data_IF_702261709413
#
_entry.id   IF_702261709413
#
_cell.length_a   1.000
_cell.length_b   1.000
_cell.length_c   1.000
_cell.angle_alpha   90.00
_cell.angle_beta   90.00
_cell.angle_gamma   90.00
#
_symmetry.space_group_name_H-M   'P 1'
#
loop_
_entity.id
_entity.type
_entity.pdbx_description
1 polymer ?
#
# COMPACT_ATOMS: atom_id res chain seq x y z
N UNK A 1 1.13 63.05 38.69
CA UNK A 1 1.45 64.18 38.20
C UNK A 1 2.81 63.95 37.51
N UNK A 2 2.67 64.10 36.10
CA UNK A 2 1.93 65.00 34.69
C UNK A 2 2.07 64.15 33.70
N UNK A 3 1.12 64.08 32.98
CA UNK A 3 0.81 64.71 31.99
C UNK A 3 1.23 64.61 30.49
N UNK A 4 0.49 64.77 29.45
CA UNK A 4 -0.22 64.80 28.50
C UNK A 4 0.23 65.09 26.85
N UNK A 5 -0.45 64.60 25.96
CA UNK A 5 -0.48 65.12 24.48
C UNK A 5 0.86 64.55 23.58
N UNK A 6 0.55 64.52 22.52
CA UNK A 6 -0.66 64.86 21.47
C UNK A 6 -0.47 64.23 20.23
N UNK A 7 -1.73 64.15 19.83
CA UNK A 7 -2.35 63.39 18.35
C UNK A 7 -1.77 64.28 17.52
N UNK A 8 -0.99 63.63 16.32
CA UNK A 8 -1.59 63.89 14.58
C UNK A 8 -1.46 62.94 13.69
N UNK A 9 -2.52 63.04 13.14
CA UNK A 9 -2.40 61.83 11.90
C UNK A 9 -2.36 63.41 10.44
N UNK A 10 -1.47 62.85 9.74
CA UNK A 10 -2.37 62.50 8.24
C UNK A 10 -1.47 61.88 7.48
N UNK A 11 -1.95 61.20 6.37
CA UNK A 11 -1.21 60.40 5.30
C UNK A 11 -1.76 58.95 4.89
N UNK A 12 -3.70 59.08 4.58
CA UNK A 12 -4.39 58.20 3.76
C UNK A 12 -3.94 58.56 2.48
N UNK A 13 -3.26 57.64 1.65
CA UNK A 13 -2.97 57.56 0.37
C UNK A 13 -3.76 56.05 0.02
N UNK A 14 -5.11 56.10 -0.06
CA UNK A 14 -5.82 54.90 -0.46
C UNK A 14 -5.40 54.91 -2.25
N UNK A 15 -5.26 53.18 -2.46
CA UNK A 15 -5.68 52.77 -4.07
C UNK A 15 -5.68 51.79 -3.89
N UNK A 16 -7.69 51.78 -4.09
CA UNK A 16 -8.58 51.30 -4.82
C UNK A 16 -8.26 50.95 -5.89
N UNK A 17 -7.80 49.55 -6.46
CA UNK A 17 -7.73 49.04 -7.68
C UNK A 17 -8.54 47.68 -7.16
N UNK A 18 -9.70 48.08 -7.86
CA UNK A 18 -11.30 46.25 -8.09
C UNK A 18 -10.32 45.81 -9.31
N UNK A 19 -10.35 44.32 -9.15
CA UNK A 19 -10.96 43.65 -10.11
C UNK A 19 -10.81 42.43 -9.46
N UNK A 20 -11.80 41.83 -9.31
CA UNK A 20 -12.35 40.40 -9.23
C UNK A 20 -12.15 39.19 -9.59
N UNK A 21 -12.01 37.93 -9.54
CA UNK A 21 -12.44 36.47 -9.67
C UNK A 21 -10.69 36.05 -10.06
N UNK A 22 -10.06 34.92 -9.72
CA UNK A 22 -11.43 33.96 -9.41
C UNK A 22 -10.63 32.43 -8.31
N UNK A 23 -10.91 31.53 -8.21
CA UNK A 23 -10.93 30.16 -7.59
C UNK A 23 -9.56 30.12 -6.73
N UNK A 24 -9.77 29.05 -6.06
CA UNK A 24 -9.17 28.44 -5.11
C UNK A 24 -8.54 27.14 -5.48
N UNK A 25 -7.31 26.72 -4.72
CA UNK A 25 -6.82 26.14 -4.32
C UNK A 25 -5.27 26.29 -3.81
N UNK A 26 -4.69 25.41 -3.22
CA UNK A 26 -5.34 24.07 -2.02
C UNK A 26 -4.53 24.23 -1.00
N UNK A 27 -5.29 23.76 0.10
CA UNK A 27 -4.48 23.48 1.16
C UNK A 27 -3.67 22.13 1.10
N UNK A 28 -2.17 22.63 1.29
CA UNK A 28 -1.42 21.71 1.20
C UNK A 28 -1.55 20.49 2.25
N UNK A 29 -2.43 19.90 2.09
CA UNK A 29 -2.81 18.70 3.23
C UNK A 29 -1.45 17.50 2.26
N UNK A 30 -0.48 17.55 2.59
CA UNK A 30 0.29 16.57 2.00
C UNK A 30 -0.48 15.24 2.31
N UNK A 31 -0.40 14.52 1.50
CA UNK A 31 -1.30 13.05 1.75
C UNK A 31 0.60 12.54 2.17
N UNK A 32 0.31 11.71 3.31
CA UNK A 32 1.86 11.06 3.95
C UNK A 32 1.03 10.18 3.07
N UNK A 33 2.54 10.16 2.19
CA UNK A 33 2.77 8.91 1.00
C UNK A 33 3.17 7.97 1.95
N UNK A 34 1.96 6.87 1.86
CA UNK A 34 1.63 5.69 2.77
C UNK A 34 3.12 4.75 2.27
N UNK A 35 4.37 4.73 3.25
CA UNK A 35 5.71 4.43 2.92
C UNK A 35 5.32 2.97 2.75
N UNK A 36 4.65 2.21 3.10
CA UNK A 36 3.64 0.99 2.77
C UNK A 36 3.84 0.73 1.16
N UNK A 37 4.28 0.19 0.12
CA UNK A 37 4.39 -0.07 -0.93
C UNK A 37 2.84 -0.51 -1.14
N UNK A 38 1.73 -0.66 -0.74
CA UNK A 38 0.71 -1.51 -1.14
C UNK A 38 -0.13 -2.33 -2.36
N UNK A 39 1.41 -2.91 -2.33
CA UNK A 39 1.18 -3.91 -2.95
C UNK A 39 0.25 -5.23 -3.09
N UNK A 40 -1.13 -5.83 -3.84
CA UNK A 40 -2.20 -6.51 -3.53
C UNK A 40 -1.11 -7.98 -3.08
N UNK A 41 -1.60 -8.51 -2.19
CA UNK A 41 -1.16 -10.08 -1.85
C UNK A 41 -1.29 -10.63 -2.93
N UNK A 42 -1.93 -10.93 -3.85
CA UNK A 42 -2.02 -11.63 -5.23
C UNK A 42 -1.78 -10.50 -6.30
N UNK A 43 -0.70 -10.58 -6.97
CA UNK A 43 -0.54 -9.48 -7.91
C UNK A 43 -1.66 -10.03 -8.98
N UNK A 44 -1.59 -8.81 -10.22
CA UNK A 44 -2.27 -9.15 -11.29
C UNK A 44 -1.87 -10.46 -12.52
N UNK A 45 -0.64 -10.40 -12.15
CA UNK A 45 0.25 -11.15 -13.37
C UNK A 45 0.71 -12.32 -12.57
N UNK A 46 0.05 -12.96 -12.41
CA UNK A 46 0.49 -14.41 -11.92
C UNK A 46 1.87 -15.04 -12.45
N UNK A 47 2.15 -15.05 -13.27
CA UNK A 47 3.16 -16.00 -14.38
C UNK A 47 4.19 -15.22 -14.16
N UNK A 48 4.35 -13.75 -13.69
CA UNK A 48 5.64 -13.61 -13.48
C UNK A 48 6.55 -14.13 -11.89
N UNK A 49 5.38 -14.94 -10.97
CA UNK A 49 5.81 -15.43 -9.76
C UNK A 49 5.69 -17.01 -9.85
N UNK A 50 5.05 -17.42 -10.58
CA UNK A 50 4.75 -18.77 -10.55
C UNK A 50 5.72 -19.42 -11.85
N UNK A 51 6.32 -20.73 -11.80
CA UNK A 51 7.19 -21.18 -12.98
C UNK A 51 5.75 -22.14 -13.62
N UNK A 52 6.23 -23.47 -14.65
CA UNK A 52 5.25 -24.27 -15.18
C UNK A 52 4.67 -25.03 -14.04
N UNK A 53 5.53 -25.90 -13.21
CA UNK A 53 5.35 -26.77 -12.10
C UNK A 53 4.07 -26.30 -11.43
N UNK A 54 4.69 -25.10 -10.78
CA UNK A 54 3.87 -24.49 -9.99
C UNK A 54 2.41 -23.71 -10.59
N UNK A 55 2.30 -23.36 -11.69
CA UNK A 55 1.14 -23.14 -12.47
C UNK A 55 0.14 -24.06 -12.47
N UNK A 56 1.08 -25.42 -13.09
CA UNK A 56 0.25 -27.08 -13.06
C UNK A 56 -0.69 -27.06 -11.67
N UNK A 57 0.12 -27.27 -10.81
CA UNK A 57 -0.12 -27.82 -9.43
C UNK A 57 -1.35 -27.00 -9.12
N UNK A 58 -1.17 -25.24 -8.96
CA UNK A 58 -1.70 -24.76 -8.36
C UNK A 58 -3.56 -25.02 -9.09
N UNK A 59 -3.45 -24.92 -10.10
CA UNK A 59 -4.75 -25.50 -11.01
C UNK A 59 -5.35 -26.53 -10.71
N UNK A 60 -4.72 -27.78 -10.32
CA UNK A 60 -4.69 -28.82 -10.13
C UNK A 60 -5.47 -29.00 -8.60
N UNK A 61 -4.98 -28.77 -8.02
CA UNK A 61 -5.59 -28.33 -6.40
C UNK A 61 -6.39 -27.21 -6.19
N UNK A 62 -6.62 -26.05 -7.03
CA UNK A 62 -7.70 -25.93 -6.87
C UNK A 62 -9.14 -26.49 -7.47
N UNK A 63 -9.34 -27.71 -8.15
CA UNK A 63 -10.16 -28.54 -8.34
C UNK A 63 -10.51 -29.29 -6.87
N UNK A 64 -9.41 -29.01 -6.12
CA UNK A 64 -9.59 -29.88 -4.34
C UNK A 64 -10.17 -28.72 -3.59
N UNK A 65 -10.28 -27.14 -3.77
CA UNK A 65 -10.59 -26.22 -3.08
C UNK A 65 -9.38 -26.06 -2.62
N UNK A 66 -8.39 -25.94 -2.75
CA UNK A 66 -7.05 -24.95 -2.42
C UNK A 66 -7.03 -23.63 -3.27
N UNK A 67 -6.59 -22.62 -2.70
CA UNK A 67 -6.20 -21.20 -3.81
C UNK A 67 -5.23 -20.71 -3.25
N UNK A 68 -4.91 -19.62 -3.90
CA UNK A 68 -3.65 -18.71 -4.10
C UNK A 68 -3.73 -17.89 -2.79
N UNK A 69 -3.30 -18.06 -1.88
CA UNK A 69 -3.46 -16.68 -0.63
C UNK A 69 -3.07 -15.51 -0.51
N UNK A 70 -1.70 -15.86 -0.87
CA UNK A 70 -0.99 -14.36 -1.20
C UNK A 70 0.55 -14.63 -1.33
N UNK A 71 1.63 -13.87 -1.90
CA UNK A 71 2.70 -14.08 -2.70
C UNK A 71 4.11 -13.55 -1.52
N UNK A 72 4.81 -14.33 -0.44
CA UNK A 72 5.66 -13.29 -0.27
C UNK A 72 7.18 -12.68 -1.36
N UNK A 73 7.18 -11.20 -0.93
CA UNK A 73 8.26 -10.80 -1.92
C UNK A 73 9.46 -10.53 -1.03
N UNK A 74 10.43 -11.07 -0.13
CA UNK A 74 11.36 -10.64 0.63
C UNK A 74 12.73 -10.03 -0.59
N UNK A 75 12.97 -9.05 -0.18
CA UNK A 75 13.97 -7.81 -0.62
C UNK A 75 15.44 -8.54 -1.85
N UNK A 76 15.72 -9.89 -0.95
CA UNK A 76 16.93 -10.23 -1.89
C UNK A 76 16.86 -12.13 -1.45
N UNK A 77 15.20 -12.25 -1.60
CA UNK A 77 14.95 -13.68 -1.65
C UNK A 77 13.87 -14.10 -2.98
N UNK A 78 13.72 -15.38 -3.49
CA UNK A 78 13.04 -15.55 -4.23
C UNK A 78 11.54 -15.50 -3.56
N UNK A 79 10.41 -15.24 -4.43
CA UNK A 79 9.06 -15.03 -4.23
C UNK A 79 8.51 -16.44 -3.78
N UNK A 80 7.88 -16.30 -2.80
CA UNK A 80 7.45 -17.06 -1.88
C UNK A 80 6.22 -17.49 -2.19
N UNK A 81 5.15 -18.28 -2.85
CA UNK A 81 4.00 -18.24 -3.12
C UNK A 81 2.79 -19.58 -2.25
N UNK A 82 2.38 -18.79 -1.28
CA UNK A 82 1.87 -19.18 -0.28
C UNK A 82 0.00 -19.62 -0.79
N UNK A 83 -0.47 -20.79 -0.75
CA UNK A 83 -1.61 -21.45 -0.76
C UNK A 83 -2.50 -21.46 0.40
N UNK A 84 -3.80 -21.79 0.73
CA UNK A 84 -4.33 -22.16 1.34
C UNK A 84 -5.91 -22.61 1.27
N UNK A 85 -6.05 -23.90 1.87
CA UNK A 85 -7.33 -24.34 1.93
C UNK A 85 -8.50 -23.87 1.52
N UNK A 86 -9.70 -24.26 1.52
CA UNK A 86 -11.21 -24.21 0.87
C UNK A 86 -11.16 -22.74 2.45
N UNK A 87 -11.07 -23.55 3.15
CA UNK A 87 -11.44 -22.79 4.85
C UNK A 87 -10.19 -21.89 5.45
N UNK A 88 -9.71 -21.76 4.59
CA UNK A 88 -8.57 -21.19 4.89
C UNK A 88 -7.43 -21.49 6.42
N UNK A 89 -8.15 -22.73 6.82
CA UNK A 89 -7.31 -23.34 8.45
C UNK A 89 -6.09 -23.57 8.40
N UNK A 90 -5.46 -23.81 6.87
CA UNK A 90 -3.94 -24.34 6.53
C UNK A 90 -3.88 -23.89 5.37
N UNK A 91 -2.72 -23.75 5.88
CA UNK A 91 -1.50 -22.36 4.63
C UNK A 91 -0.22 -23.51 4.13
N UNK A 92 -0.28 -23.46 2.78
CA UNK A 92 0.84 -24.66 2.61
C UNK A 92 2.30 -23.44 1.73
N UNK A 93 3.43 -23.59 1.00
CA UNK A 93 4.20 -23.30 0.58
C UNK A 93 4.30 -24.27 -0.90
N UNK A 94 3.83 -23.66 -1.89
CA UNK A 94 3.85 -24.00 -3.36
C UNK A 94 5.74 -24.14 -3.76
N UNK A 95 6.18 -25.08 -3.70
CA UNK A 95 7.39 -25.01 -3.82
C UNK A 95 7.88 -24.86 -5.16
N UNK A 96 9.40 -25.01 -5.91
CA UNK A 96 9.22 -24.51 -7.44
C UNK A 96 9.56 -25.90 -7.96
N UNK A 97 8.94 -26.59 -7.53
CA UNK A 97 8.92 -28.54 -8.11
C UNK A 97 7.49 -28.72 -8.24
N UNK A 98 6.51 -27.75 -7.40
CA UNK A 98 5.02 -27.69 -7.97
C UNK A 98 4.30 -28.89 -6.62
N UNK A 99 5.13 -29.07 -5.12
CA UNK A 99 4.61 -29.46 -4.41
C UNK A 99 4.26 -28.85 -3.28
N UNK A 100 3.54 -29.19 -2.88
CA UNK A 100 2.99 -28.56 -1.27
C UNK A 100 4.04 -28.83 0.40
N UNK A 101 4.34 -27.59 0.56
CA UNK A 101 4.99 -27.92 1.66
C UNK A 101 4.05 -26.97 2.77
N UNK A 102 3.61 -27.66 3.77
CA UNK A 102 2.45 -27.16 5.03
C UNK A 102 3.27 -27.23 5.92
N UNK A 103 4.16 -27.57 6.12
CA UNK A 103 5.34 -27.35 7.91
C UNK A 103 5.83 -26.56 7.56
N UNK A 104 6.13 -25.62 6.44
CA UNK A 104 7.32 -24.38 6.32
C UNK A 104 6.74 -23.29 7.21
N UNK A 105 5.54 -22.80 7.39
CA UNK A 105 5.24 -21.65 7.48
C UNK A 105 5.12 -21.55 9.12
N UNK A 106 5.07 -22.41 10.12
CA UNK A 106 5.15 -22.43 11.58
C UNK A 106 6.43 -21.55 11.91
N UNK A 107 7.35 -21.22 11.61
CA UNK A 107 8.24 -20.17 12.57
C UNK A 107 7.29 -18.56 13.07
N UNK A 108 6.71 -19.51 14.00
CA UNK A 108 6.15 -17.72 14.73
C UNK A 108 7.34 -17.82 15.97
N UNK A 109 7.98 -16.08 15.59
CA UNK A 109 8.73 -15.46 16.67
C UNK A 109 8.18 -15.06 17.85
N UNK A 110 8.99 -15.82 18.92
CA UNK A 110 8.63 -15.21 20.47
C UNK A 110 9.31 -13.73 20.48
#
# INVERSE_FOLDING_TARGET
>A
MQSNFQSNVPGYSVVEGDSQQESAAPSGVSKKRERRNRSKPIPYNLSEYLNEDQSMSLRHMESFGWQLAFIRRPLFQDPMVVVANADQSQFGLLEVDGSINTSAMLELRH
#
